data_IF_712601083606
#
_entry.id   IF_712601083606
#
_cell.length_a   1.000
_cell.length_b   1.000
_cell.length_c   1.000
_cell.angle_alpha   90.00
_cell.angle_beta   90.00
_cell.angle_gamma   90.00
#
_symmetry.space_group_name_H-M   'P 1'
#
loop_
_entity.id
_entity.type
_entity.pdbx_description
1 polymer ?
#
# COMPACT_ATOMS: atom_id res chain seq x y z
N UNK A 1 -17.91 17.12 -21.26
CA UNK A 1 -18.25 17.43 -19.76
C UNK A 1 -16.82 17.71 -19.15
N UNK A 2 -16.74 18.33 -18.70
CA UNK A 2 -15.56 18.27 -17.76
C UNK A 2 -15.40 17.60 -16.72
N UNK A 3 -14.03 17.06 -15.70
CA UNK A 3 -14.43 16.26 -14.94
C UNK A 3 -14.46 17.25 -13.63
N UNK A 4 -15.01 16.66 -12.93
CA UNK A 4 -15.83 17.48 -11.07
C UNK A 4 -14.96 17.97 -10.46
N UNK A 5 -13.49 17.08 -10.55
CA UNK A 5 -12.52 17.45 -9.82
C UNK A 5 -11.20 17.45 -10.85
N UNK A 6 -9.99 18.02 -10.34
CA UNK A 6 -8.98 18.41 -11.04
C UNK A 6 -7.69 17.28 -10.16
N UNK A 7 -7.17 16.21 -10.58
CA UNK A 7 -6.90 15.15 -9.44
C UNK A 7 -4.97 16.41 -9.74
N UNK A 8 -4.25 15.98 -9.07
CA UNK A 8 -2.55 16.98 -9.06
C UNK A 8 -2.18 15.92 -9.98
N UNK A 9 -1.60 17.10 -11.06
CA UNK A 9 -0.85 16.36 -12.31
C UNK A 9 0.67 15.80 -11.94
N UNK A 10 0.89 15.83 -10.52
CA UNK A 10 2.33 15.35 -10.13
C UNK A 10 2.12 15.22 -8.66
N UNK A 11 2.71 13.54 -7.83
CA UNK A 11 3.09 14.02 -6.51
C UNK A 11 3.99 14.94 -6.13
N UNK A 12 3.94 15.68 -5.05
CA UNK A 12 4.71 16.70 -4.21
C UNK A 12 6.00 15.80 -4.66
N UNK A 13 7.37 16.50 -4.64
CA UNK A 13 8.35 16.38 -4.83
C UNK A 13 9.17 15.83 -3.28
N UNK A 14 8.15 16.03 -2.45
CA UNK A 14 8.23 15.92 -0.68
C UNK A 14 8.10 13.89 -0.95
N UNK A 15 7.14 13.47 -0.97
CA UNK A 15 6.10 12.23 -1.42
C UNK A 15 6.65 11.79 -2.41
N UNK A 16 7.39 12.02 -3.76
CA UNK A 16 8.91 11.48 -4.21
C UNK A 16 9.74 10.90 -3.72
N UNK A 17 10.23 11.90 -2.77
CA UNK A 17 11.75 11.60 -1.73
C UNK A 17 11.30 10.42 -0.79
N UNK A 18 10.39 10.28 -0.44
CA UNK A 18 9.93 9.08 0.59
C UNK A 18 9.30 7.92 -0.24
N UNK A 19 8.74 8.24 -0.96
CA UNK A 19 8.83 6.69 -2.06
C UNK A 19 10.19 6.30 -2.39
N UNK A 20 10.87 7.06 -3.08
CA UNK A 20 12.36 6.64 -3.42
C UNK A 20 12.76 5.95 -2.26
N UNK A 21 12.82 6.76 -1.11
CA UNK A 21 13.17 6.18 0.34
C UNK A 21 13.22 4.90 0.75
N UNK A 22 12.08 4.57 0.50
CA UNK A 22 11.18 3.24 0.72
C UNK A 22 11.59 2.13 -0.22
N UNK A 23 11.42 2.50 -1.39
CA UNK A 23 11.62 1.46 -2.24
C UNK A 23 13.11 1.14 -2.10
N UNK A 24 14.22 2.14 -1.75
CA UNK A 24 15.67 1.44 -1.26
C UNK A 24 15.61 0.59 -0.27
N UNK A 25 15.11 0.82 0.97
CA UNK A 25 14.69 0.28 2.00
C UNK A 25 14.17 -1.49 1.78
N UNK A 26 12.93 -1.37 1.00
CA UNK A 26 12.46 -2.55 0.40
C UNK A 26 13.14 -3.82 -0.25
N UNK A 27 14.12 -2.72 -1.45
CA UNK A 27 15.09 -3.46 -2.31
C UNK A 27 16.02 -4.09 -1.19
N UNK A 28 16.28 -3.62 -0.67
CA UNK A 28 18.18 -3.85 0.00
C UNK A 28 16.95 -5.18 1.09
N UNK A 29 15.88 -4.98 1.71
CA UNK A 29 15.48 -6.13 2.60
C UNK A 29 15.11 -7.36 1.84
N UNK A 30 14.95 -6.95 0.57
CA UNK A 30 14.38 -8.45 -0.08
C UNK A 30 15.69 -8.59 -0.67
N UNK A 31 16.60 -7.72 -0.81
CA UNK A 31 18.32 -9.04 -1.82
C UNK A 31 18.60 -9.39 -0.06
N UNK A 32 18.65 -8.58 1.46
CA UNK A 32 18.85 -9.67 2.12
C UNK A 32 18.29 -11.12 2.40
N UNK A 33 17.34 -10.75 2.58
CA UNK A 33 15.87 -11.80 2.73
C UNK A 33 16.58 -13.37 1.64
N UNK A 34 16.71 -13.21 0.20
CA UNK A 34 17.31 -14.18 -0.69
C UNK A 34 18.31 -14.34 -0.51
N UNK A 35 19.70 -13.33 0.12
CA UNK A 35 21.34 -14.00 0.47
C UNK A 35 20.76 -15.01 1.44
N UNK A 36 20.19 -14.75 3.06
CA UNK A 36 19.96 -15.38 3.64
C UNK A 36 18.95 -16.94 2.91
N UNK A 37 18.35 -17.29 2.46
CA UNK A 37 17.86 -18.34 1.83
C UNK A 37 18.58 -19.04 0.93
N UNK A 38 19.85 -18.25 0.30
CA UNK A 38 20.96 -18.60 -0.72
C UNK A 38 22.07 -19.67 0.29
N UNK A 39 22.33 -18.54 1.38
CA UNK A 39 23.32 -19.52 2.40
C UNK A 39 22.65 -20.55 2.95
N UNK A 40 21.53 -20.73 3.58
CA UNK A 40 20.54 -21.70 3.62
C UNK A 40 20.52 -22.42 3.11
N UNK A 41 19.98 -22.23 1.67
CA UNK A 41 20.08 -23.61 0.57
C UNK A 41 21.75 -24.31 0.23
N UNK A 42 22.80 -23.66 0.35
CA UNK A 42 23.88 -24.02 0.12
C UNK A 42 24.59 -24.86 1.50
N UNK A 43 23.89 -24.98 2.34
CA UNK A 43 24.33 -25.44 3.43
C UNK A 43 23.25 -27.30 3.75
N UNK A 44 22.38 -26.85 2.52
CA UNK A 44 21.86 -28.34 2.19
C UNK A 44 20.91 -28.87 0.99
N UNK A 45 22.03 -29.91 0.78
CA UNK A 45 22.22 -30.66 -0.63
C UNK A 45 21.11 -31.43 -0.62
N UNK A 46 20.43 -31.10 -2.12
CA UNK A 46 19.41 -32.66 -2.40
C UNK A 46 17.80 -31.51 -2.14
N UNK A 47 16.73 -31.46 -2.62
CA UNK A 47 16.72 -32.00 -4.22
C UNK A 47 15.15 -31.48 -4.59
N UNK A 48 15.74 -32.01 -6.10
CA UNK A 48 14.61 -32.29 -7.38
C UNK A 48 13.08 -31.81 -7.32
N UNK A 49 12.33 -30.85 -7.92
CA UNK A 49 11.32 -31.09 -8.34
C UNK A 49 10.89 -29.40 -8.79
N UNK A 50 11.45 -29.35 -9.98
CA UNK A 50 11.49 -27.76 -10.32
C UNK A 50 10.25 -27.07 -11.01
N UNK A 51 9.59 -27.50 -11.83
CA UNK A 51 8.31 -27.54 -12.58
C UNK A 51 7.02 -27.64 -11.69
N UNK A 52 6.51 -28.25 -11.19
CA UNK A 52 4.91 -28.24 -10.50
C UNK A 52 5.67 -26.32 -9.37
N UNK A 53 6.31 -26.28 -9.06
CA UNK A 53 7.11 -25.24 -7.94
C UNK A 53 6.80 -23.93 -8.74
N UNK A 54 7.20 -24.24 -9.84
CA UNK A 54 7.16 -22.75 -10.66
C UNK A 54 5.98 -22.40 -11.08
N UNK A 55 5.17 -23.05 -11.05
CA UNK A 55 3.34 -22.78 -11.49
C UNK A 55 2.61 -22.53 -10.29
N UNK A 56 2.98 -22.60 -9.30
CA UNK A 56 2.70 -22.37 -8.18
C UNK A 56 3.10 -21.43 -7.59
N UNK A 57 4.67 -21.06 -7.53
CA UNK A 57 5.37 -19.81 -7.56
C UNK A 57 4.79 -18.70 -8.08
N UNK A 58 4.20 -18.59 -9.57
CA UNK A 58 3.71 -17.79 -10.84
C UNK A 58 2.11 -17.00 -9.49
N UNK A 59 1.78 -17.92 -9.51
CA UNK A 59 0.25 -17.18 -8.63
C UNK A 59 0.97 -16.66 -7.07
N UNK A 60 1.55 -17.51 -6.65
CA UNK A 60 2.02 -16.75 -4.94
C UNK A 60 2.40 -15.19 -5.27
N UNK A 61 3.66 -15.40 -6.37
CA UNK A 61 4.00 -13.87 -6.93
C UNK A 61 3.06 -12.55 -7.24
N UNK A 62 1.89 -13.06 -7.22
CA UNK A 62 0.67 -11.97 -7.13
C UNK A 62 0.02 -11.32 -5.89
N UNK A 63 0.38 -12.02 -5.00
CA UNK A 63 -0.12 -12.36 -3.58
C UNK A 63 0.75 -11.54 -2.67
N UNK A 64 2.65 -12.14 -3.52
CA UNK A 64 3.75 -11.31 -3.10
C UNK A 64 4.01 -10.03 -3.40
N UNK A 65 3.73 -9.52 -4.86
CA UNK A 65 3.67 -8.42 -5.52
C UNK A 65 2.60 -7.42 -4.41
N UNK A 66 1.23 -7.55 -4.76
CA UNK A 66 0.69 -7.25 -3.98
C UNK A 66 0.52 -6.62 -2.37
N UNK A 67 1.98 -7.67 -2.09
CA UNK A 67 2.32 -7.31 -0.27
C UNK A 67 3.46 -6.46 -0.17
N UNK A 68 4.37 -6.19 -1.12
CA UNK A 68 5.67 -6.04 -1.35
C UNK A 68 5.04 -4.25 -1.77
N UNK A 69 4.47 -4.08 -2.81
CA UNK A 69 3.36 -2.87 -3.28
C UNK A 69 2.49 -2.21 -1.65
N UNK A 70 1.77 -3.10 -0.79
CA UNK A 70 1.18 -2.84 0.48
C UNK A 70 2.65 -2.39 1.75
N UNK A 71 3.52 -2.80 1.47
CA UNK A 71 4.80 -2.99 2.43
C UNK A 71 5.57 -1.11 1.83
N UNK A 72 6.16 -1.17 0.45
CA UNK A 72 5.79 0.80 0.33
C UNK A 72 5.40 1.33 0.61
N UNK A 73 3.70 0.90 0.40
CA UNK A 73 2.74 1.98 0.99
C UNK A 73 2.72 2.50 2.41
N UNK A 74 2.93 1.38 3.40
CA UNK A 74 3.21 1.32 4.51
C UNK A 74 3.98 1.96 5.40
N UNK A 75 5.42 1.85 4.57
CA UNK A 75 6.56 2.95 4.60
C UNK A 75 6.35 4.25 4.35
N UNK A 76 6.20 4.16 3.25
CA UNK A 76 5.02 5.80 3.08
C UNK A 76 4.60 6.49 4.01
N UNK A 77 3.22 5.63 4.67
CA UNK A 77 2.78 6.06 5.63
C UNK A 77 3.08 6.67 7.03
N UNK A 78 4.26 5.44 7.33
CA UNK A 78 5.03 6.05 8.77
C UNK A 78 6.04 7.25 8.41
N UNK A 79 6.27 7.15 7.46
CA UNK A 79 7.13 8.30 7.09
C UNK A 79 6.65 9.58 7.26
N UNK A 80 5.05 9.40 6.05
CA UNK A 80 4.45 10.78 6.10
C UNK A 80 3.53 11.00 7.35
N UNK A 81 3.85 10.18 8.30
CA UNK A 81 2.61 10.34 9.90
C UNK A 81 1.57 9.83 9.37
N UNK A 82 1.18 9.21 8.47
CA UNK A 82 -0.13 8.65 8.68
C UNK A 82 -0.49 7.49 8.65
N UNK A 83 0.04 6.36 9.36
CA UNK A 83 -1.20 5.83 10.78
C UNK A 83 -0.22 5.77 12.01
N UNK A 84 -0.75 5.40 12.89
CA UNK A 84 -0.68 5.63 14.29
C UNK A 84 0.51 4.13 14.79
N UNK A 85 0.63 4.90 16.14
CA UNK A 85 1.69 3.78 16.41
C UNK A 85 2.06 2.32 16.59
N UNK A 86 1.03 1.60 16.09
CA UNK A 86 0.65 0.40 15.86
C UNK A 86 0.43 -0.28 13.97
N UNK A 87 0.65 0.99 13.54
CA UNK A 87 0.84 0.74 11.60
C UNK A 87 -0.45 0.96 11.45
N UNK A 88 -1.77 1.44 12.15
CA UNK A 88 -2.83 1.39 11.59
C UNK A 88 -3.10 2.79 10.69
N UNK A 89 -3.78 2.73 9.94
CA UNK A 89 -4.20 4.35 8.95
C UNK A 89 -4.93 5.13 9.84
N UNK A 90 -4.54 6.43 9.79
CA UNK A 90 -5.28 7.74 10.69
C UNK A 90 -5.60 8.71 9.13
N UNK A 91 -6.89 8.93 9.50
CA UNK A 91 -7.56 10.12 8.57
C UNK A 91 -6.57 11.28 7.99
N UNK A 92 -6.37 11.72 9.04
CA UNK A 92 -5.61 13.12 8.83
C UNK A 92 -4.20 13.81 8.08
N UNK A 93 -3.58 11.69 8.82
CA UNK A 93 -2.30 12.15 7.64
C UNK A 93 -2.86 11.25 6.42
N UNK A 94 -3.87 10.13 6.30
CA UNK A 94 -4.06 9.87 4.92
C UNK A 94 -4.39 10.95 3.81
N UNK A 95 -5.87 11.94 4.76
CA UNK A 95 -6.05 12.78 3.78
C UNK A 95 -4.89 13.99 3.33
N UNK A 96 -4.24 14.06 4.35
CA UNK A 96 -2.91 14.50 3.69
C UNK A 96 -2.17 14.48 2.74
N UNK A 97 -1.88 13.21 2.91
CA UNK A 97 -1.35 12.34 1.64
C UNK A 97 -1.57 12.44 0.28
N UNK A 98 -2.99 12.38 0.11
CA UNK A 98 -3.53 12.51 -0.98
C UNK A 98 -4.05 13.47 -1.46
N UNK A 99 -3.99 14.83 -0.80
CA UNK A 99 -4.33 16.27 -0.94
C UNK A 99 -3.31 17.17 -0.87
N UNK A 100 -2.27 16.67 -0.46
CA UNK A 100 -0.73 17.65 -0.51
C UNK A 100 -0.91 17.90 -2.31
N UNK A 101 -0.70 19.32 -2.28
CA UNK A 101 -0.10 19.92 -3.69
C UNK A 101 -1.57 20.04 -4.67
N UNK A 102 -2.42 19.87 -3.76
CA UNK A 102 -4.39 19.67 -4.38
C UNK A 102 -4.54 21.32 -4.64
N UNK A 103 -5.19 22.01 -5.90
CA UNK A 103 -5.72 23.04 -5.64
C UNK A 103 -7.29 23.19 -6.09
N UNK A 104 -7.86 22.12 -6.04
CA UNK A 104 -9.01 21.71 -6.09
C UNK A 104 -9.88 21.45 -4.84
N UNK A 105 -11.02 22.03 -5.06
CA UNK A 105 -11.58 21.79 -3.56
C UNK A 105 -12.58 21.01 -3.74
N UNK A 106 -13.39 20.82 -4.87
CA UNK A 106 -13.94 19.42 -5.49
C UNK A 106 -12.87 18.08 -4.88
N UNK A 107 -12.17 17.72 -5.68
CA UNK A 107 -10.81 17.30 -5.15
C UNK A 107 -10.57 16.75 -4.04
N UNK A 108 -10.38 17.85 -3.50
CA UNK A 108 -10.08 18.22 -1.52
C UNK A 108 -10.89 17.71 -0.55
N UNK A 109 -12.33 17.92 -1.16
CA UNK A 109 -13.75 17.57 -0.40
C UNK A 109 -14.15 15.72 -0.63
N UNK A 110 -13.77 15.27 -2.19
CA UNK A 110 -13.76 13.68 -2.44
C UNK A 110 -12.81 12.95 -1.43
N UNK A 111 -11.39 13.76 -1.50
CA UNK A 111 -10.41 13.07 -0.84
C UNK A 111 -11.03 12.54 0.66
N UNK A 112 -11.42 13.60 1.49
CA UNK A 112 -12.16 13.67 2.67
C UNK A 112 -12.96 12.11 3.11
N UNK A 113 -13.92 12.74 1.93
CA UNK A 113 -14.94 11.95 1.91
C UNK A 113 -14.92 10.41 1.43
N UNK A 114 -13.57 10.24 0.89
CA UNK A 114 -13.09 8.60 0.28
C UNK A 114 -12.23 7.94 1.38
N UNK A 115 -11.52 8.97 2.19
CA UNK A 115 -10.61 8.34 3.38
C UNK A 115 -11.66 7.85 4.61
N UNK A 116 -12.68 8.13 4.87
CA UNK A 116 -13.50 8.56 6.14
C UNK A 116 -14.32 7.35 5.99
N UNK A 117 -15.10 6.98 4.53
CA UNK A 117 -15.17 5.89 3.83
C UNK A 117 -14.52 4.64 4.14
N UNK A 118 -13.34 4.80 3.39
CA UNK A 118 -12.41 3.53 3.58
C UNK A 118 -12.01 3.09 4.99
N UNK A 119 -11.78 3.89 5.50
CA UNK A 119 -11.03 3.93 7.11
C UNK A 119 -12.33 3.16 7.97
N UNK A 120 -12.93 4.01 7.67
CA UNK A 120 -14.62 3.15 8.90
C UNK A 120 -14.90 1.46 8.15
N UNK A 121 -14.86 1.50 6.47
CA UNK A 121 -14.90 -0.27 5.96
C UNK A 121 -13.48 -0.88 7.00
N UNK A 122 -12.02 -0.45 7.23
CA UNK A 122 -11.10 -0.80 7.64
C UNK A 122 -11.40 -1.16 9.26
N UNK A 123 -11.82 0.07 9.85
CA UNK A 123 -12.29 -0.82 11.44
C UNK A 123 -12.88 -1.39 11.36
N UNK A 124 -14.27 -1.38 10.41
CA UNK A 124 -15.07 -2.74 10.95
C UNK A 124 -14.90 -4.02 10.47
N UNK A 125 -13.83 -4.16 9.55
CA UNK A 125 -12.96 -5.52 9.38
C UNK A 125 -12.32 -5.68 10.02
N UNK A 126 -11.15 -4.51 11.24
CA UNK A 126 -10.19 -4.93 11.95
C UNK A 126 -10.87 -5.57 13.40
N UNK A 127 -12.28 -4.99 13.57
CA UNK A 127 -13.15 -5.57 14.73
C UNK A 127 -13.85 -6.81 14.39
N UNK A 128 -13.81 -7.14 13.50
CA UNK A 128 -14.39 -8.21 13.07
C UNK A 128 -13.66 -9.80 12.60
N UNK A 129 -12.31 -9.16 12.85
CA UNK A 129 -11.82 -10.52 12.79
C UNK A 129 -10.26 -9.76 13.67
N UNK A 130 -10.35 -10.12 14.96
CA UNK A 130 -8.75 -9.47 15.64
C UNK A 130 -7.49 -10.27 15.71
N UNK A 131 -7.94 -11.47 14.81
CA UNK A 131 -6.60 -12.58 14.67
C UNK A 131 -5.64 -12.33 13.86
N UNK A 132 -6.52 -11.41 12.94
CA UNK A 132 -5.51 -11.16 11.61
C UNK A 132 -4.06 -10.41 12.10
N UNK A 133 -4.18 -10.23 13.52
CA UNK A 133 -2.42 -9.66 13.64
C UNK A 133 -0.99 -10.26 13.37
N UNK A 134 -0.98 -10.73 12.33
CA UNK A 134 -0.02 -12.17 11.43
C UNK A 134 1.32 -10.35 11.22
N UNK A 135 2.54 -11.57 10.83
CA UNK A 135 3.72 -10.54 10.42
C UNK A 135 2.99 -10.03 8.88
N UNK A 136 3.02 -8.84 8.37
CA UNK A 136 2.81 -8.24 7.29
C UNK A 136 1.15 -7.45 7.37
N UNK A 137 0.24 -7.81 8.17
CA UNK A 137 -1.00 -7.55 8.12
C UNK A 137 -1.05 -6.10 7.91
N UNK A 138 -0.49 -5.15 8.06
CA UNK A 138 -0.16 -3.66 8.32
C UNK A 138 0.24 -3.30 6.91
N UNK A 139 1.30 -3.86 6.21
CA UNK A 139 1.56 -3.90 4.59
C UNK A 139 -0.13 -4.09 4.12
N UNK A 140 -0.64 -4.93 3.87
CA UNK A 140 -2.03 -5.35 3.37
C UNK A 140 -3.08 -4.75 3.63
N UNK A 141 -3.05 -3.93 4.63
CA UNK A 141 -4.16 -2.82 4.96
C UNK A 141 -3.57 -1.88 4.31
N UNK A 142 -2.38 -1.34 3.81
CA UNK A 142 -1.77 -0.49 3.55
C UNK A 142 -2.42 -0.32 1.89
N UNK A 143 -2.05 -1.16 1.26
CA UNK A 143 -2.71 -1.83 0.08
C UNK A 143 -3.88 -1.74 -0.26
N UNK A 144 -4.92 -1.95 0.82
CA UNK A 144 -6.29 -1.95 0.90
C UNK A 144 -6.54 -0.52 0.98
N UNK A 145 -6.40 -0.10 1.75
CA UNK A 145 -6.52 1.74 1.74
C UNK A 145 -6.24 2.55 0.64
N UNK A 146 -4.93 2.40 0.23
CA UNK A 146 -4.60 2.15 -0.98
C UNK A 146 -5.56 2.53 -2.63
N UNK A 147 -6.41 1.16 -2.49
CA UNK A 147 -7.32 1.09 -3.56
C UNK A 147 -8.69 1.42 -3.54
N UNK A 148 -8.90 1.17 -1.88
CA UNK A 148 -10.12 1.80 -1.74
C UNK A 148 -10.59 3.80 -1.59
N UNK A 149 -9.47 4.53 -1.81
CA UNK A 149 -9.14 5.55 -1.38
C UNK A 149 -9.39 6.17 -3.18
N UNK A 150 -8.38 5.60 -3.91
CA UNK A 150 -8.32 5.98 -5.40
C UNK A 150 -9.74 5.56 -6.02
N UNK A 151 -10.53 4.57 -5.75
CA UNK A 151 -11.26 3.94 -6.31
C UNK A 151 -12.82 5.21 -5.92
N UNK A 152 -12.62 5.64 -4.15
CA UNK A 152 -13.84 6.28 -4.20
C UNK A 152 -14.01 7.99 -4.40
N UNK A 153 -12.20 7.84 -4.68
CA UNK A 153 -12.12 9.90 -5.23
C UNK A 153 -12.15 9.19 -6.41
N UNK A 154 -12.08 8.02 -7.72
CA UNK A 154 -12.40 8.47 -9.44
C UNK A 154 -14.00 8.56 -9.15
N UNK A 155 -14.82 7.75 -8.34
CA UNK A 155 -16.12 7.72 -8.68
C UNK A 155 -16.93 9.27 -7.92
N UNK A 156 -16.67 9.94 -7.00
CA UNK A 156 -16.61 10.66 -6.22
C UNK A 156 -16.61 11.81 -7.74
N UNK A 157 -15.24 12.03 -8.28
CA UNK A 157 -15.04 13.04 -9.36
C UNK A 157 -15.64 12.80 -10.23
N UNK A 158 -16.46 11.54 -10.61
CA UNK A 158 -17.18 11.41 -11.64
C UNK A 158 -16.33 10.84 -12.61
N UNK A 159 -15.21 10.33 -12.53
CA UNK A 159 -14.60 9.37 -13.47
C UNK A 159 -14.98 8.23 -13.76
N UNK A 160 -16.12 7.45 -14.49
CA UNK A 160 -16.74 6.12 -14.38
C UNK A 160 -16.95 6.38 -15.79
N UNK A 161 -16.76 5.00 -16.94
CA UNK A 161 -16.51 5.41 -18.16
C UNK A 161 -17.59 5.64 -18.89
#
# INVERSE_FOLDING_TARGET
>A
NAPLCQPPTAAPHKLEKVIGQCQEEIKYALIQEALNVLRESVGLSQARNSAAHLRSKRQAFTGEERRIAGCLLQCVYRKMKAVDESGFPVATGLVKIYSEGVKDRNYYLATIQAVQQCLSREIQNKNNDPKIVEEGYTCDVAYNMFNCISDQIELLCGSTP
#
